data_IF_701687881098
#
_entry.id   IF_701687881098
#
_cell.length_a   1.000
_cell.length_b   1.000
_cell.length_c   1.000
_cell.angle_alpha   90.00
_cell.angle_beta   90.00
_cell.angle_gamma   90.00
#
_symmetry.space_group_name_H-M   'P 1'
#
loop_
_entity.id
_entity.type
_entity.pdbx_description
1 polymer ?
#
# COMPACT_ATOMS: atom_id res chain seq x y z
N UNK A 1 -10.48 4.92 -7.39
CA UNK A 1 -11.20 4.97 -5.93
C UNK A 1 -10.28 4.17 -5.55
N UNK A 2 -10.07 4.28 -4.15
CA UNK A 2 -9.24 3.89 -2.90
C UNK A 2 -10.06 2.81 -2.17
N UNK A 3 -9.51 1.41 -2.14
CA UNK A 3 -9.72 0.97 -0.81
C UNK A 3 -9.03 0.57 0.28
N UNK A 4 -9.09 0.47 1.58
CA UNK A 4 -8.48 0.48 2.77
C UNK A 4 -9.50 -1.12 3.34
N UNK A 5 -8.49 -2.15 3.74
CA UNK A 5 -9.14 -3.26 4.29
C UNK A 5 -7.78 -3.33 5.46
N UNK A 6 -8.36 -4.68 6.28
CA UNK A 6 -7.92 -5.35 7.11
C UNK A 6 -8.21 -6.52 7.43
N UNK A 7 -8.28 -7.75 6.35
CA UNK A 7 -9.28 -9.31 6.38
C UNK A 7 -8.31 -10.04 7.50
N UNK A 8 -7.64 -9.81 7.64
CA UNK A 8 -6.07 -10.60 8.51
C UNK A 8 -5.57 -10.13 9.80
N UNK A 9 -5.54 -10.61 10.67
CA UNK A 9 -4.23 -10.24 11.53
C UNK A 9 -3.73 -8.50 11.55
N UNK A 10 -2.59 -8.67 11.42
CA UNK A 10 -2.02 -6.96 11.30
C UNK A 10 -1.93 -6.61 9.48
N UNK A 11 -2.32 -7.22 9.01
CA UNK A 11 -2.36 -7.11 7.92
C UNK A 11 -2.99 -6.10 7.24
N UNK A 12 -2.98 -4.67 6.59
CA UNK A 12 -3.47 -3.84 6.45
C UNK A 12 -3.34 -3.91 4.50
N UNK A 13 -4.82 -4.25 3.94
CA UNK A 13 -4.79 -4.14 2.08
C UNK A 13 -5.60 -2.75 1.75
N UNK A 14 -4.58 -2.28 0.86
CA UNK A 14 -5.11 -1.14 0.01
C UNK A 14 -4.65 -1.28 -1.22
N UNK A 15 -5.98 -0.36 -2.51
CA UNK A 15 -6.02 -0.62 -3.71
C UNK A 15 -6.29 0.50 -3.63
N UNK A 16 -5.77 1.08 -4.80
CA UNK A 16 -5.74 2.25 -5.77
C UNK A 16 -6.12 2.07 -7.08
N UNK A 17 -7.28 2.34 -7.89
CA UNK A 17 -7.21 2.26 -9.21
C UNK A 17 -7.78 3.51 -9.85
N UNK A 18 -7.33 3.75 -11.02
CA UNK A 18 -7.59 5.20 -11.81
C UNK A 18 -6.62 6.05 -12.01
N UNK A 19 -7.41 7.29 -11.76
CA UNK A 19 -7.16 8.41 -11.35
C UNK A 19 -7.48 8.74 -9.95
N UNK A 20 -6.14 8.46 -8.93
CA UNK A 20 -6.71 9.04 -7.71
C UNK A 20 -6.88 10.31 -7.57
N UNK A 21 -7.77 10.46 -6.46
CA UNK A 21 -7.73 12.05 -6.18
C UNK A 21 -6.99 12.25 -4.49
N UNK A 22 -7.11 13.38 -4.51
CA UNK A 22 -6.60 14.05 -2.91
C UNK A 22 -8.33 13.84 -2.15
N UNK A 23 -9.30 14.28 -2.53
CA UNK A 23 -10.43 13.69 -1.78
C UNK A 23 -10.90 12.09 -1.85
N UNK A 24 -10.68 11.03 -2.69
CA UNK A 24 -10.45 10.18 -2.53
C UNK A 24 -9.64 9.38 -1.58
N UNK A 25 -8.63 9.96 -1.20
CA UNK A 25 -7.58 10.16 -0.09
C UNK A 25 -7.82 10.18 1.16
N UNK A 26 -8.60 11.08 0.86
CA UNK A 26 -9.34 11.82 2.73
C UNK A 26 -10.22 11.25 2.70
N UNK A 27 -11.21 10.71 2.01
CA UNK A 27 -12.06 9.73 2.17
C UNK A 27 -11.80 8.29 2.71
N UNK A 28 -10.72 7.76 2.70
CA UNK A 28 -10.03 6.66 3.50
C UNK A 28 -9.25 6.80 4.23
N UNK A 29 -9.05 7.89 4.85
CA UNK A 29 -8.14 8.31 5.84
C UNK A 29 -8.75 7.79 7.83
N UNK A 30 -10.21 8.17 7.16
CA UNK A 30 -11.73 7.63 8.62
C UNK A 30 -11.13 6.14 9.10
N UNK A 31 -11.39 5.29 7.30
CA UNK A 31 -11.46 3.38 7.78
C UNK A 31 -9.72 3.26 8.06
N UNK A 32 -8.91 3.66 7.80
CA UNK A 32 -7.20 3.74 8.20
C UNK A 32 -7.13 3.98 9.14
N UNK A 33 -7.23 5.31 9.80
CA UNK A 33 -7.43 5.65 11.14
C UNK A 33 -7.90 4.74 12.07
N UNK A 34 -9.52 3.98 11.48
CA UNK A 34 -9.94 3.16 12.79
C UNK A 34 -8.92 2.07 12.70
N UNK A 35 -8.83 1.13 11.69
CA UNK A 35 -7.97 0.05 11.67
C UNK A 35 -6.72 0.12 12.58
N UNK A 36 -6.19 0.87 12.44
CA UNK A 36 -4.87 1.41 13.32
C UNK A 36 -5.15 1.92 14.60
N UNK A 37 -6.15 1.95 15.28
CA UNK A 37 -6.97 2.03 16.34
C UNK A 37 -6.94 0.81 17.03
N UNK A 38 -7.37 -0.48 16.44
CA UNK A 38 -7.74 -1.78 16.53
C UNK A 38 -7.12 -2.28 17.30
N UNK A 39 -5.62 -1.77 17.21
CA UNK A 39 -4.28 -2.40 18.01
C UNK A 39 -3.30 -1.53 17.85
N UNK A 40 -2.74 -1.66 19.00
CA UNK A 40 -1.35 -1.06 19.93
C UNK A 40 -0.09 -1.49 18.82
N UNK A 41 -0.60 -3.10 17.85
CA UNK A 41 1.00 -3.52 17.27
C UNK A 41 1.17 -3.04 16.05
N UNK A 42 2.64 -3.30 15.59
CA UNK A 42 2.94 -2.66 14.27
C UNK A 42 2.17 -3.39 13.08
N UNK A 43 1.80 -2.76 11.95
CA UNK A 43 0.78 -2.88 11.25
C UNK A 43 1.90 -3.53 9.75
N UNK A 44 1.52 -4.68 8.85
CA UNK A 44 1.66 -4.67 7.86
C UNK A 44 1.51 -4.60 6.79
N UNK A 45 1.66 -3.35 5.34
CA UNK A 45 0.84 -3.02 4.68
C UNK A 45 1.19 -3.58 3.03
N UNK A 46 0.52 -4.31 2.41
CA UNK A 46 0.54 -4.38 0.98
C UNK A 46 -0.39 -3.19 0.35
N UNK A 47 0.23 -2.45 -0.40
CA UNK A 47 -0.48 -1.43 -1.32
C UNK A 47 -0.69 -1.91 -3.00
N UNK A 48 -1.80 -1.77 -3.84
CA UNK A 48 -1.85 -2.49 -5.11
C UNK A 48 -2.00 -1.02 -5.84
N UNK A 49 -1.36 -0.78 -6.77
CA UNK A 49 -1.52 0.44 -8.05
C UNK A 49 -1.47 -0.08 -9.07
N UNK A 50 -1.43 -1.55 -9.22
CA UNK A 50 -1.51 -1.48 -10.75
C UNK A 50 -2.31 -1.20 -11.58
N UNK A 51 -3.42 -0.87 -11.19
CA UNK A 51 -4.92 0.01 -11.85
C UNK A 51 -4.37 1.34 -11.65
N UNK A 52 -3.62 1.60 -11.36
CA UNK A 52 -3.10 3.59 -11.58
C UNK A 52 -2.22 3.52 -12.77
N UNK A 53 -3.14 4.62 -13.10
CA UNK A 53 -2.42 5.47 -14.64
C UNK A 53 -1.63 6.21 -14.36
N UNK A 54 -1.96 7.72 -13.26
CA UNK A 54 -1.12 8.80 -13.21
C UNK A 54 -1.30 9.31 -11.83
N UNK A 55 -0.26 9.75 -11.27
CA UNK A 55 -0.08 9.96 -9.85
C UNK A 55 0.34 11.94 -10.28
N UNK A 56 -0.91 12.76 -9.82
CA UNK A 56 -0.14 14.02 -9.70
C UNK A 56 0.58 14.28 -8.58
N UNK A 57 1.06 15.41 -8.68
CA UNK A 57 1.85 16.38 -8.00
C UNK A 57 1.98 16.33 -6.51
N UNK A 58 0.11 17.04 -6.80
CA UNK A 58 -0.87 17.29 -5.31
C UNK A 58 -0.60 15.94 -4.51
N UNK A 59 -0.99 14.88 -4.94
CA UNK A 59 -1.26 13.37 -4.54
C UNK A 59 -0.30 12.79 -4.25
N UNK A 60 0.76 13.30 -4.88
CA UNK A 60 2.38 12.63 -4.68
C UNK A 60 2.74 13.30 -3.18
N UNK A 61 2.38 14.34 -2.88
CA UNK A 61 3.02 15.05 -2.17
C UNK A 61 1.88 14.97 -0.59
N UNK A 62 0.66 14.45 -0.64
CA UNK A 62 -0.23 14.02 0.06
C UNK A 62 0.32 12.92 1.16
N UNK A 63 0.56 11.67 -0.14
CA UNK A 63 0.69 10.30 -0.06
C UNK A 63 1.96 10.69 1.09
N UNK A 64 2.86 11.30 0.19
CA UNK A 64 4.72 11.30 1.16
C UNK A 64 4.20 11.52 2.38
N UNK A 65 3.12 12.75 2.57
CA UNK A 65 3.25 13.33 4.18
C UNK A 65 2.67 12.16 5.20
N UNK A 66 1.81 11.50 4.82
CA UNK A 66 0.67 10.36 5.30
C UNK A 66 2.15 9.16 5.32
N UNK A 67 2.68 8.95 4.67
CA UNK A 67 3.23 7.98 4.64
C UNK A 67 4.45 8.25 5.47
N UNK A 68 4.92 9.68 6.47
CA UNK A 68 6.09 9.70 6.68
C UNK A 68 5.38 9.97 8.63
N UNK A 69 4.43 10.14 8.63
CA UNK A 69 3.10 10.59 9.82
C UNK A 69 3.33 9.27 10.32
N UNK A 70 3.08 7.90 9.73
CA UNK A 70 2.52 7.03 10.18
C UNK A 70 3.49 5.61 9.98
N UNK A 71 4.85 6.28 9.59
CA UNK A 71 6.10 5.29 9.59
C UNK A 71 6.02 4.54 10.39
N UNK A 72 5.82 5.22 12.22
CA UNK A 72 6.18 4.71 13.14
C UNK A 72 4.99 3.18 13.45
N UNK A 73 3.79 3.43 12.96
CA UNK A 73 2.57 2.36 12.98
C UNK A 73 3.09 1.42 11.89
N UNK A 74 3.42 1.43 10.66
CA UNK A 74 4.04 0.19 9.58
C UNK A 74 5.33 -0.07 9.74
N UNK A 75 5.42 -1.71 10.20
CA UNK A 75 6.53 -2.91 10.33
C UNK A 75 7.42 -2.69 9.05
N UNK A 76 6.50 -2.90 7.75
CA UNK A 76 6.83 -3.01 6.53
C UNK A 76 5.87 -2.88 5.47
N UNK A 77 6.18 -2.44 4.28
CA UNK A 77 5.30 -2.06 3.16
C UNK A 77 5.57 -2.15 1.96
N UNK A 78 5.19 -3.22 0.84
CA UNK A 78 5.19 -3.87 -0.39
C UNK A 78 4.01 -2.45 -0.81
N UNK A 79 4.74 -2.19 -1.48
CA UNK A 79 3.86 -1.35 -2.96
C UNK A 79 4.03 -2.32 -4.19
N UNK A 80 3.26 -2.52 -4.99
CA UNK A 80 2.99 -3.03 -6.01
C UNK A 80 2.30 -2.19 -7.43
N UNK A 81 3.39 -1.86 -8.22
CA UNK A 81 2.81 -1.12 -9.16
C UNK A 81 2.42 -2.29 -10.58
N UNK A 82 1.93 -1.29 -11.72
CA UNK A 82 2.47 -2.21 -13.21
C UNK A 82 3.55 -1.69 -13.60
N UNK A 83 4.61 -2.52 -14.20
CA UNK A 83 5.62 -2.36 -15.42
C UNK A 83 5.06 -1.03 -16.05
N UNK A 84 5.91 0.80 -15.65
CA UNK A 84 5.27 1.76 -16.19
C UNK A 84 5.95 2.02 -16.27
N UNK A 85 7.40 2.78 -17.25
CA UNK A 85 8.50 3.25 -16.93
C UNK A 85 8.43 5.00 -16.25
N UNK A 86 7.55 5.65 -16.61
CA UNK A 86 7.11 6.66 -15.78
C UNK A 86 6.66 6.81 -14.59
N UNK A 87 5.64 6.29 -14.23
CA UNK A 87 4.85 5.60 -12.92
C UNK A 87 6.09 5.08 -11.99
N UNK A 88 6.84 4.50 -12.68
CA UNK A 88 8.07 3.70 -11.67
C UNK A 88 8.72 4.15 -10.87
N UNK A 89 9.56 5.31 -11.77
CA UNK A 89 10.31 6.36 -11.32
C UNK A 89 9.81 6.96 -10.30
N UNK A 90 8.89 8.25 -10.81
CA UNK A 90 7.90 8.83 -9.45
C UNK A 90 7.85 8.16 -8.52
N UNK A 91 7.03 6.94 -8.77
CA UNK A 91 7.02 6.02 -7.35
C UNK A 91 8.25 5.58 -6.33
N UNK A 92 8.75 4.73 -7.02
CA UNK A 92 10.35 4.57 -6.62
C UNK A 92 11.08 5.69 -5.56
N UNK A 93 10.69 7.06 -6.03
CA UNK A 93 11.66 8.26 -5.41
C UNK A 93 10.75 8.29 -4.28
N UNK A 94 8.83 8.91 -4.44
CA UNK A 94 8.33 8.65 -3.35
C UNK A 94 8.51 7.84 -2.14
N UNK A 95 8.40 6.56 -2.63
CA UNK A 95 9.08 5.69 -1.70
C UNK A 95 10.21 5.67 -0.74
N UNK A 96 10.75 5.97 -1.20
CA UNK A 96 12.56 6.10 -0.82
C UNK A 96 12.63 6.99 0.46
N UNK A 97 11.54 8.44 0.12
CA UNK A 97 11.82 9.60 0.85
C UNK A 97 11.02 8.93 1.65
N UNK A 98 9.93 8.59 1.73
CA UNK A 98 8.97 7.91 2.74
C UNK A 98 9.32 7.26 4.12
N UNK A 99 10.54 6.19 3.39
CA UNK A 99 10.78 4.92 4.79
C UNK A 99 11.72 4.46 4.91
N UNK A 100 12.85 4.37 4.11
CA UNK A 100 14.26 3.66 3.39
C UNK A 100 13.64 1.84 3.26
N UNK A 101 14.24 1.51 4.18
CA UNK A 101 14.28 0.12 4.18
C UNK A 101 12.94 -0.94 4.47
N UNK A 102 11.96 -0.54 5.21
CA UNK A 102 10.47 -1.37 5.24
C UNK A 102 9.76 -0.26 4.25
N UNK A 103 9.94 -0.18 3.48
CA UNK A 103 8.84 0.52 2.23
C UNK A 103 9.79 -0.53 0.92
N UNK A 104 9.33 -1.12 -0.17
CA UNK A 104 9.80 -1.50 -1.10
C UNK A 104 8.66 -1.77 -1.93
N UNK A 105 8.97 -1.21 -3.60
CA UNK A 105 8.19 -1.11 -4.98
C UNK A 105 8.47 -2.31 -5.59
N UNK A 106 7.42 -2.76 -5.76
CA UNK A 106 7.91 -4.39 -6.81
C UNK A 106 6.79 -4.21 -8.05
N UNK A 107 7.44 -4.64 -9.13
CA UNK A 107 6.61 -4.55 -10.32
C UNK A 107 6.03 -6.03 -10.59
N UNK A 108 6.76 -6.94 -9.63
CA UNK A 108 6.18 -8.68 -9.72
C UNK A 108 5.40 -8.50 -7.94
N UNK A 109 3.99 -8.89 -7.72
CA UNK A 109 3.26 -9.20 -7.47
C UNK A 109 3.64 -10.56 -6.60
N UNK A 110 4.27 -11.77 -7.07
CA UNK A 110 4.86 -12.95 -6.40
C UNK A 110 6.31 -11.99 -5.37
N UNK A 111 6.63 -11.50 -5.91
CA UNK A 111 8.08 -10.82 -5.37
C UNK A 111 7.45 -9.71 -3.95
N UNK A 112 6.36 -9.45 -4.32
CA UNK A 112 6.20 -8.45 -3.03
C UNK A 112 5.58 -9.42 -1.65
N UNK A 113 4.58 -10.74 -2.42
CA UNK A 113 4.74 -11.89 -1.29
C UNK A 113 5.76 -12.45 -0.81
N UNK A 114 7.02 -12.71 -1.98
CA UNK A 114 7.60 -13.30 -1.29
C UNK A 114 8.47 -12.33 -0.18
N UNK A 115 8.77 -11.60 -0.42
CA UNK A 115 9.24 -10.19 0.51
C UNK A 115 8.70 -10.08 2.15
N UNK A 116 6.75 -9.77 1.90
CA UNK A 116 6.23 -9.75 3.05
C UNK A 116 6.33 -11.26 3.36
N UNK A 117 6.17 -12.49 3.48
CA UNK A 117 6.11 -13.50 4.02
C UNK A 117 6.98 -13.79 5.12
N UNK A 118 8.26 -13.17 5.20
CA UNK A 118 8.95 -13.54 6.58
C UNK A 118 8.10 -12.81 7.63
N UNK A 119 7.71 -11.65 7.56
CA UNK A 119 6.50 -11.14 8.46
C UNK A 119 5.40 -11.31 9.13
N UNK A 120 4.66 -12.15 7.76
CA UNK A 120 3.82 -12.73 8.25
C UNK A 120 3.35 -13.76 8.87
N UNK A 121 1.98 -13.82 9.55
CA UNK A 121 1.50 -15.11 10.18
C UNK A 121 1.09 -15.84 8.90
N UNK A 122 0.42 -17.31 9.43
CA UNK A 122 -0.22 -18.15 8.47
C UNK A 122 -1.35 -17.70 7.79
N UNK A 123 -2.08 -17.18 8.51
CA UNK A 123 -3.44 -16.70 7.90
C UNK A 123 -3.34 -15.26 6.94
N UNK A 124 -2.56 -14.48 7.69
CA UNK A 124 -1.93 -13.20 6.97
C UNK A 124 -1.73 -13.11 6.25
N UNK A 125 -0.59 -14.22 5.57
CA UNK A 125 -0.28 -14.56 4.28
C UNK A 125 -1.29 -14.83 2.97
N UNK A 126 -1.91 -15.84 3.64
CA UNK A 126 -3.26 -16.21 2.97
C UNK A 126 -4.29 -14.94 2.25
N UNK A 127 -4.44 -14.32 3.28
CA UNK A 127 -5.20 -12.77 3.03
C UNK A 127 -4.22 -12.14 1.60
N UNK A 128 -2.88 -11.67 2.21
CA UNK A 128 -2.37 -11.54 1.06
C UNK A 128 -2.08 -12.21 -0.19
N UNK A 129 -2.71 -13.12 -0.47
CA UNK A 129 -2.74 -14.27 -1.75
C UNK A 129 -3.75 -13.37 -2.18
N UNK A 130 -5.04 -13.50 -1.78
CA UNK A 130 -6.26 -13.10 -2.33
C UNK A 130 -6.49 -11.85 -2.61
N UNK A 131 -5.92 -11.18 -1.59
CA UNK A 131 -6.00 -9.76 -2.05
C UNK A 131 -4.85 -9.44 -3.14
N UNK A 132 -3.66 -9.93 -3.62
CA UNK A 132 -2.99 -10.08 -4.89
C UNK A 132 -3.47 -10.44 -6.23
N UNK A 133 -4.32 -11.50 -5.93
CA UNK A 133 -5.13 -12.49 -7.33
C UNK A 133 -6.48 -11.81 -7.26
N UNK A 134 -7.64 -11.03 -6.00
CA UNK A 134 -8.51 -10.43 -6.77
C UNK A 134 -8.67 -9.46 -7.36
N UNK A 135 -9.04 -9.81 -8.65
CA UNK A 135 -9.11 -8.93 -9.80
C UNK A 135 -8.75 -7.34 -9.97
N UNK A 136 -8.40 -6.87 -10.66
CA UNK A 136 -7.94 -5.16 -10.80
C UNK A 136 -9.36 -5.00 -11.85
N UNK A 137 -10.59 -5.02 -11.55
CA UNK A 137 -11.34 -4.48 -12.33
C UNK A 137 -10.93 -3.77 -12.89
N UNK A 138 -10.92 -3.39 -14.42
CA UNK A 138 -10.80 -2.43 -15.45
C UNK A 138 -11.10 -1.18 -15.46
#
# INVERSE_FOLDING_TARGET
MVTVENNAGRLIEVRQTGKVTVGELQASFPTFQQILATSPQRFIMATDWRGMRVLDDQTSELLLNIMREENSRIEKHALIISPSAILGLQVRRLFAEAGGESRMVFESPSAAVRWLAPSLKPHELHALQNFINANVAA
#
